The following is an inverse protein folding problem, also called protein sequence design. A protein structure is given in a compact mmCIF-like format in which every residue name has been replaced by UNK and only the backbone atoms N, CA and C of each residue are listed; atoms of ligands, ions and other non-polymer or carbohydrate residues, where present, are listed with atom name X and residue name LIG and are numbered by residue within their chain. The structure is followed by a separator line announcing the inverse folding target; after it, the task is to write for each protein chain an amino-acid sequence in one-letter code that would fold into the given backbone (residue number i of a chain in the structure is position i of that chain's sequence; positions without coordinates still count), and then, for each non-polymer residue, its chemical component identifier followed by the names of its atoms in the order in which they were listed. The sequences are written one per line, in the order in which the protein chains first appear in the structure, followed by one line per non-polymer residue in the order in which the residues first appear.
data_IF_368179027664
#
_entry.id   IF_368179027664
#
_cell.length_a   1.000
_cell.length_b   1.000
_cell.length_c   1.000
_cell.angle_alpha   90.00
_cell.angle_beta   90.00
_cell.angle_gamma   90.00
#
_symmetry.space_group_name_H-M   'P 1'
#
loop_
_entity.id
_entity.type
_entity.pdbx_description
1 polymer ?
#
# COMPACT_ATOMS: atom_id res chain seq x y z
N UNK A 1 3.34 17.10 -15.02
CA UNK A 1 3.91 15.77 -14.78
C UNK A 1 2.80 14.30 -14.68
N UNK A 2 2.91 13.81 -15.62
CA UNK A 2 2.20 12.76 -15.86
C UNK A 2 1.99 11.78 -14.78
N UNK A 3 0.57 11.65 -14.08
CA UNK A 3 0.61 10.84 -13.15
C UNK A 3 0.57 9.28 -13.20
N UNK A 4 1.50 8.83 -12.81
CA UNK A 4 2.18 7.58 -12.65
C UNK A 4 0.71 6.30 -13.16
N UNK A 5 0.59 5.83 -13.64
CA UNK A 5 -0.75 4.62 -14.23
C UNK A 5 -0.01 3.12 -13.95
N UNK A 6 -0.71 2.92 -12.67
CA UNK A 6 0.24 1.68 -11.85
C UNK A 6 -0.90 0.19 -12.33
N UNK A 7 -2.01 0.49 -13.15
CA UNK A 7 -2.83 -0.35 -13.45
C UNK A 7 -3.54 0.09 -14.52
N UNK A 8 -4.05 -0.51 -15.80
CA UNK A 8 -4.60 0.60 -17.34
C UNK A 8 -6.28 0.56 -17.47
N UNK A 9 -6.77 0.20 -16.34
CA UNK A 9 -8.41 -0.07 -15.94
C UNK A 9 -8.91 -0.21 -14.82
N UNK A 10 -8.14 0.66 -14.11
CA UNK A 10 -8.91 1.16 -12.83
C UNK A 10 -10.18 1.50 -12.06
N UNK A 11 -10.66 1.92 -13.45
CA UNK A 11 -12.35 2.14 -13.37
C UNK A 11 -12.98 0.37 -13.30
N UNK A 12 -12.61 -0.19 -13.90
CA UNK A 12 -13.20 -1.78 -14.20
C UNK A 12 -12.89 -2.25 -12.92
N UNK A 13 -11.70 -2.17 -12.22
CA UNK A 13 -11.54 -2.69 -10.96
C UNK A 13 -12.26 -2.26 -9.91
N UNK A 14 -12.64 -1.00 -9.52
CA UNK A 14 -13.64 -0.62 -8.94
C UNK A 14 -14.95 -1.12 -8.82
N UNK A 15 -15.10 -1.09 -10.21
CA UNK A 15 -16.66 -1.51 -10.39
C UNK A 15 -16.70 -3.03 -10.10
N UNK A 16 -15.84 -4.10 -10.53
CA UNK A 16 -15.31 -5.49 -10.10
C UNK A 16 -15.78 -5.31 -8.29
N UNK A 17 -15.18 -4.72 -7.99
CA UNK A 17 -14.74 -4.89 -6.12
C UNK A 17 -16.66 -4.39 -5.72
N UNK A 18 -17.12 -3.61 -6.09
CA UNK A 18 -17.83 -2.80 -5.67
C UNK A 18 -19.48 -3.97 -5.66
N UNK A 19 -19.28 -4.32 -7.55
CA UNK A 19 -20.28 -5.65 -7.20
C UNK A 19 -19.55 -6.87 -6.44
N UNK A 20 -19.02 -7.23 -6.47
CA UNK A 20 -17.92 -7.78 -4.94
C UNK A 20 -18.90 -7.56 -4.02
N UNK A 21 -18.70 -6.43 -3.31
CA UNK A 21 -19.21 -5.50 -1.96
C UNK A 21 -20.59 -6.09 -1.90
N UNK A 22 -21.34 -6.06 -3.09
CA UNK A 22 -22.97 -5.80 -3.46
C UNK A 22 -23.60 -6.92 -3.56
N UNK A 23 -22.56 -8.71 -3.73
CA UNK A 23 -23.11 -9.41 -3.78
C UNK A 23 -23.75 -9.96 -5.31
N UNK A 24 -23.32 -8.89 -5.90
CA UNK A 24 -23.85 -8.82 -6.98
C UNK A 24 -23.25 -10.07 -8.27
N UNK A 25 -23.60 -10.30 -9.17
CA UNK A 25 -22.92 -11.50 -9.78
C UNK A 25 -21.77 -10.87 -10.67
N UNK A 26 -20.61 -11.16 -10.67
CA UNK A 26 -19.36 -11.02 -11.31
C UNK A 26 -18.76 -12.26 -12.08
N UNK A 27 -17.93 -12.19 -13.12
CA UNK A 27 -17.58 -12.55 -13.93
C UNK A 27 -16.09 -13.66 -13.59
N UNK A 28 -15.26 -13.35 -12.87
CA UNK A 28 -14.46 -14.16 -11.83
C UNK A 28 -14.17 -13.97 -10.68
N UNK A 29 -13.53 -14.58 -9.89
CA UNK A 29 -13.30 -14.19 -8.45
C UNK A 29 -12.63 -12.84 -8.19
N UNK A 30 -12.81 -12.11 -7.31
CA UNK A 30 -12.01 -10.87 -6.89
C UNK A 30 -10.26 -10.99 -6.25
N UNK A 31 -9.31 -10.98 -7.10
CA UNK A 31 -8.18 -11.68 -6.56
C UNK A 31 -6.70 -10.16 -6.15
N UNK A 32 -6.33 -10.33 -5.68
CA UNK A 32 -4.93 -9.49 -5.75
C UNK A 32 -3.70 -10.49 -5.50
N UNK A 33 -3.52 -10.37 -6.89
CA UNK A 33 -1.84 -10.97 -7.30
C UNK A 33 -0.95 -10.15 -7.41
N UNK A 34 0.22 -10.03 -6.66
CA UNK A 34 1.18 -9.33 -6.87
C UNK A 34 2.60 -10.45 -6.91
N UNK A 35 3.67 -9.67 -7.84
CA UNK A 35 4.76 -10.15 -7.91
C UNK A 35 5.57 -8.65 -7.99
N UNK A 36 7.02 -8.97 -7.41
CA UNK A 36 8.16 -7.93 -7.82
C UNK A 36 8.75 -7.87 -9.41
N UNK A 37 8.62 -6.83 -9.95
CA UNK A 37 9.09 -6.75 -11.47
C UNK A 37 10.32 -7.29 -11.34
N UNK A 38 11.02 -7.44 -12.47
CA UNK A 38 12.27 -8.05 -12.74
C UNK A 38 13.36 -7.27 -12.64
N UNK A 39 12.78 -5.76 -13.36
CA UNK A 39 13.76 -4.73 -12.89
C UNK A 39 12.88 -4.10 -12.17
N UNK A 40 14.08 -3.81 -10.91
CA UNK A 40 13.32 -2.64 -10.08
C UNK A 40 14.18 -1.48 -9.92
N UNK A 41 13.10 -0.40 -9.52
CA UNK A 41 14.15 0.56 -9.61
C UNK A 41 14.10 1.05 -7.70
N UNK A 42 15.85 0.70 -7.53
CA UNK A 42 16.02 0.98 -6.09
C UNK A 42 16.03 2.76 -5.74
N UNK A 43 15.77 3.33 -4.51
CA UNK A 43 15.63 4.25 -4.14
C UNK A 43 16.39 3.73 -2.82
N UNK A 44 17.60 3.95 -2.69
CA UNK A 44 18.89 3.81 -1.40
C UNK A 44 18.43 4.92 -0.02
N UNK A 45 17.95 5.81 -0.47
CA UNK A 45 17.81 6.81 0.62
C UNK A 45 16.07 6.57 1.03
N UNK A 46 15.25 6.36 0.21
CA UNK A 46 13.70 5.84 0.36
C UNK A 46 13.93 4.35 1.05
N UNK A 47 14.82 3.65 1.02
CA UNK A 47 14.85 2.37 1.69
C UNK A 47 15.76 2.82 3.00
N UNK A 48 16.60 3.20 3.20
CA UNK A 48 17.21 3.56 4.44
C UNK A 48 16.52 4.14 5.34
N UNK A 49 15.47 5.31 4.92
CA UNK A 49 14.59 5.70 5.51
C UNK A 49 13.45 5.26 6.08
N UNK A 50 13.17 4.07 5.47
CA UNK A 50 11.89 2.79 6.20
C UNK A 50 12.71 1.91 7.11
N UNK A 51 13.74 1.70 7.10
CA UNK A 51 14.37 1.41 8.62
C UNK A 51 14.04 2.33 9.59
N UNK A 52 13.87 3.49 9.40
CA UNK A 52 13.44 4.43 10.81
C UNK A 52 12.01 4.13 11.13
N UNK A 53 11.69 3.59 12.31
CA UNK A 53 10.30 3.18 12.83
C UNK A 53 9.07 3.98 12.55
N UNK A 54 9.61 5.40 13.02
CA UNK A 54 8.84 6.99 13.04
C UNK A 54 8.99 7.26 10.96
N UNK A 55 9.80 7.03 10.51
CA UNK A 55 9.56 7.35 8.91
C UNK A 55 8.75 6.51 8.33
N UNK A 56 8.80 5.07 8.90
CA UNK A 56 8.10 3.77 8.15
C UNK A 56 6.24 4.00 8.64
N UNK A 57 6.13 4.40 9.69
CA UNK A 57 4.96 4.21 10.74
C UNK A 57 4.25 5.76 10.95
N UNK A 58 5.03 6.59 10.83
CA UNK A 58 4.23 8.01 11.30
C UNK A 58 4.48 8.91 10.70
N UNK A 59 5.52 9.18 9.99
CA UNK A 59 5.90 9.85 8.44
C UNK A 59 4.90 9.79 7.28
N UNK A 60 3.92 10.18 7.29
CA UNK A 60 2.85 10.45 5.87
C UNK A 60 3.32 10.70 4.60
N UNK A 61 4.61 11.64 4.72
CA UNK A 61 5.17 11.42 3.50
C UNK A 61 6.06 10.93 3.06
N UNK A 62 7.06 9.65 3.65
CA UNK A 62 7.28 8.62 3.88
C UNK A 62 6.19 7.72 3.50
N UNK A 63 5.94 7.50 3.64
CA UNK A 63 4.68 6.43 3.70
C UNK A 63 4.33 6.63 2.22
N UNK A 64 3.92 7.74 2.01
CA UNK A 64 2.68 7.88 0.72
C UNK A 64 4.02 7.51 -0.15
N UNK A 65 4.95 7.87 -0.36
CA UNK A 65 6.35 8.04 -1.46
C UNK A 65 6.93 6.87 -0.78
N UNK A 66 6.95 6.23 -0.16
CA UNK A 66 7.18 4.43 -0.04
C UNK A 66 6.39 3.49 -0.53
N UNK A 67 5.23 3.82 -0.31
CA UNK A 67 3.73 3.37 -0.99
C UNK A 67 3.66 3.29 -2.63
N UNK A 68 3.73 4.47 -3.11
CA UNK A 68 4.20 4.71 -4.64
C UNK A 68 5.66 3.90 -5.30
N UNK A 69 6.99 4.13 -4.85
CA UNK A 69 7.87 3.34 -4.72
C UNK A 69 7.49 1.40 -4.84
N UNK A 70 6.50 1.10 -3.48
CA UNK A 70 6.32 -0.06 -3.65
C UNK A 70 5.57 -0.61 -5.28
N UNK A 71 4.44 0.14 -5.37
CA UNK A 71 3.41 0.23 -6.41
C UNK A 71 4.49 0.03 -7.65
N UNK A 72 5.54 1.08 -7.70
CA UNK A 72 6.11 1.18 -8.93
C UNK A 72 7.07 -0.28 -9.39
N UNK A 73 7.34 -0.40 -7.97
CA UNK A 73 8.26 -2.04 -8.35
C UNK A 73 7.59 -3.38 -8.10
N UNK A 74 6.16 -3.09 -7.96
CA UNK A 74 5.23 -4.10 -7.93
C UNK A 74 4.75 -4.61 -9.59
N UNK A 75 4.43 -5.91 -10.71
CA UNK A 75 3.19 -6.18 -10.84
C UNK A 75 2.19 -6.74 -10.49
N UNK A 76 1.02 -6.15 -10.91
CA UNK A 76 0.11 -6.46 -10.52
C UNK A 76 -0.61 -7.60 -11.38
N UNK A 77 -0.95 -9.14 -11.16
CA UNK A 77 -1.18 -9.92 -12.38
C UNK A 77 -2.89 -9.85 -12.18
N UNK A 78 -3.88 -9.65 -10.94
CA UNK A 78 -5.27 -9.57 -11.25
C UNK A 78 -5.60 -8.14 -10.66
N UNK A 79 -6.43 -7.99 -10.16
CA UNK A 79 -6.64 -6.52 -9.72
C UNK A 79 -5.64 -6.15 -8.25
N UNK A 80 -5.10 -4.62 -8.82
CA UNK A 80 -4.78 -3.87 -7.73
C UNK A 80 -5.32 -3.23 -6.49
N UNK A 81 -4.61 -3.18 -5.75
CA UNK A 81 -5.63 -2.05 -4.37
C UNK A 81 -4.11 -1.79 -4.10
N UNK A 82 -4.46 0.03 -4.03
CA UNK A 82 -3.34 0.99 -3.56
C UNK A 82 -3.53 0.48 -1.93
N UNK A 83 -2.48 -0.27 -1.35
CA UNK A 83 -2.85 -0.22 -0.02
C UNK A 83 -2.12 0.84 0.96
N UNK A 84 -1.53 1.99 1.65
CA UNK A 84 -0.99 2.57 2.58
C UNK A 84 -1.29 2.67 3.76
N UNK A 85 -0.79 1.92 4.84
CA UNK A 85 -1.40 1.85 6.31
C UNK A 85 -0.11 2.86 6.76
N UNK A 86 -0.59 3.64 7.97
CA UNK A 86 0.69 4.17 8.70
C UNK A 86 0.70 2.91 9.96
N UNK A 87 1.38 2.32 10.34
CA UNK A 87 1.57 0.84 10.57
C UNK A 87 1.48 1.02 11.98
N UNK A 88 0.66 1.89 12.49
CA UNK A 88 -0.08 1.16 14.17
C UNK A 88 -1.51 0.35 14.09
N UNK A 89 -0.57 -1.16 14.14
CA UNK A 89 -1.63 -1.49 14.90
C UNK A 89 -2.90 -1.25 16.46
N UNK A 90 -1.49 -0.03 16.85
CA UNK A 90 -2.68 1.33 17.84
C UNK A 90 -2.87 2.32 17.38
N UNK A 91 -2.96 2.72 15.84
CA UNK A 91 -3.74 3.88 15.53
C UNK A 91 -4.72 4.15 16.08
N UNK A 92 -6.03 3.24 16.88
CA UNK A 92 -7.23 3.26 16.93
C UNK A 92 -7.17 4.11 18.56
N UNK A 93 -6.14 3.34 18.89
CA UNK A 93 -6.14 4.07 20.79
C UNK A 93 -4.99 4.81 20.70
N UNK A 94 -4.55 5.55 19.75
CA UNK A 94 -4.15 6.97 19.40
C UNK A 94 -4.88 8.31 20.50
N UNK A 95 -6.41 8.02 19.83
CA UNK A 95 -7.33 8.60 20.16
C UNK A 95 -7.97 8.51 21.53
N UNK A 96 -7.41 7.32 22.43
CA UNK A 96 -7.89 7.46 24.18
C UNK A 96 -6.93 7.61 24.77
N UNK A 97 -5.80 8.74 24.23
CA UNK A 97 -4.65 9.22 24.93
C UNK A 97 -3.63 8.22 24.68
N UNK A 98 -3.69 6.44 24.35
CA UNK A 98 -2.59 5.76 24.46
C UNK A 98 -1.12 6.62 23.49
N UNK A 99 0.59 6.15 24.28
CA UNK A 99 1.71 7.19 23.66
C UNK A 99 1.85 5.90 22.46
N UNK A 100 2.36 5.89 21.55
CA UNK A 100 3.08 4.99 20.65
C UNK A 100 4.26 4.92 20.76
N UNK A 101 4.70 3.79 20.97
CA UNK A 101 6.41 3.25 21.08
C UNK A 101 6.54 2.95 19.68
N UNK A 102 7.84 2.90 19.09
CA UNK A 102 8.27 2.87 17.67
C UNK A 102 9.73 2.07 18.03
N UNK A 103 9.58 0.95 18.03
CA UNK A 103 10.93 0.26 17.75
C UNK A 103 11.41 -0.53 16.66
N UNK A 104 12.40 -0.83 15.99
CA UNK A 104 12.81 -1.51 15.14
C UNK A 104 12.00 -3.34 14.85
N UNK A 105 11.12 -3.45 16.03
CA UNK A 105 10.35 -4.95 15.88
C UNK A 105 9.28 -4.37 15.23
N UNK A 106 8.38 -3.18 15.41
CA UNK A 106 7.29 -3.07 15.43
C UNK A 106 6.66 -3.81 14.09
N UNK A 107 6.12 -4.04 14.08
CA UNK A 107 5.06 -4.93 13.05
C UNK A 107 3.63 -4.57 13.22
N UNK A 108 3.05 -4.01 11.34
CA UNK A 108 1.95 -3.79 11.32
C UNK A 108 1.16 -4.94 11.67
#
# INVERSE_FOLDING_TARGET
MMNPVFVEDWKMIKERWKAFWDFDYIDRPVLQIMAPKRERKIDPILEEEHNDPIKKHADYNHIFKYGLYTMENTRYIAEAIPVMTPGSSVGHALYFGCKPIFDKFSVV
#
